data_IF_172612670367
#
_entry.id   IF_172612670367
#
_cell.length_a   1.000
_cell.length_b   1.000
_cell.length_c   1.000
_cell.angle_alpha   90.00
_cell.angle_beta   90.00
_cell.angle_gamma   90.00
#
_symmetry.space_group_name_H-M   'P 1'
#
loop_
_entity.id
_entity.type
_entity.pdbx_description
1 polymer ?
#
# COMPACT_ATOMS: atom_id res chain seq x y z
N UNK A 1 0.27 -7.43 2.28
CA UNK A 1 0.49 -7.03 1.30
C UNK A 1 2.50 -7.98 1.72
N UNK A 2 3.69 -7.60 0.70
CA UNK A 2 4.49 -8.29 0.41
C UNK A 2 5.59 -7.84 -0.38
N UNK A 3 7.06 -8.36 0.00
CA UNK A 3 8.20 -7.58 -0.72
C UNK A 3 9.20 -9.40 -1.13
N UNK A 4 8.87 -9.30 -2.83
CA UNK A 4 10.32 -10.37 -2.92
C UNK A 4 11.38 -9.63 -3.35
N UNK A 5 12.24 -10.82 -3.09
CA UNK A 5 13.70 -10.36 -3.52
C UNK A 5 14.43 -11.39 -4.54
N UNK A 6 15.51 -11.05 -5.19
CA UNK A 6 16.10 -11.89 -5.96
C UNK A 6 16.81 -12.85 -5.02
N UNK A 7 17.11 -13.92 -5.81
CA UNK A 7 17.60 -15.27 -5.34
C UNK A 7 19.06 -14.55 -4.69
N UNK A 8 19.71 -15.51 -3.79
CA UNK A 8 21.09 -15.37 -3.14
C UNK A 8 21.93 -15.18 -4.55
N UNK A 9 22.83 -14.46 -4.28
CA UNK A 9 24.00 -14.43 -5.27
C UNK A 9 23.02 -13.25 -7.01
N UNK A 10 21.87 -13.07 -6.66
CA UNK A 10 21.39 -11.81 -8.05
C UNK A 10 21.48 -10.25 -7.22
N UNK A 11 22.62 -9.81 -7.00
CA UNK A 11 22.56 -8.58 -6.50
C UNK A 11 21.94 -7.48 -7.50
N UNK A 12 21.66 -7.81 -8.66
CA UNK A 12 21.27 -7.13 -9.94
C UNK A 12 19.92 -6.70 -9.78
N UNK A 13 19.15 -7.50 -9.27
CA UNK A 13 17.78 -7.61 -9.51
C UNK A 13 16.86 -6.94 -8.37
N UNK A 14 16.19 -5.48 -8.75
CA UNK A 14 15.13 -5.14 -7.76
C UNK A 14 13.92 -5.81 -7.39
N UNK A 15 14.08 -5.21 -6.01
CA UNK A 15 12.27 -5.90 -5.36
C UNK A 15 11.29 -5.53 -5.83
N UNK A 16 10.52 -6.11 -6.02
CA UNK A 16 9.13 -6.15 -5.85
C UNK A 16 8.22 -6.13 -4.95
N UNK A 17 7.51 -5.46 -4.90
CA UNK A 17 6.41 -4.90 -3.91
C UNK A 17 4.73 -4.96 -4.51
N UNK A 18 4.17 -5.94 -4.00
CA UNK A 18 2.92 -6.02 -3.88
C UNK A 18 1.84 -5.76 -3.16
N UNK A 19 0.55 -5.24 -3.17
CA UNK A 19 -0.59 -5.33 -2.23
C UNK A 19 -1.73 -5.28 -2.78
N UNK A 20 -2.72 -6.04 -1.77
CA UNK A 20 -3.68 -6.50 -2.73
C UNK A 20 -4.78 -6.13 -1.49
N UNK A 21 -5.93 -5.56 -1.74
CA UNK A 21 -6.76 -5.21 -1.46
C UNK A 21 -8.54 -5.99 -1.78
N UNK A 22 -9.16 -5.98 -0.70
CA UNK A 22 -10.47 -6.25 -1.08
C UNK A 22 -11.16 -4.99 -1.82
N UNK A 23 -12.02 -5.62 -2.98
CA UNK A 23 -12.72 -4.76 -3.85
C UNK A 23 -14.04 -4.60 -3.96
N UNK A 24 -14.86 -5.60 -3.23
CA UNK A 24 -16.28 -5.71 -3.28
C UNK A 24 -17.01 -6.02 -2.13
N UNK A 25 -16.86 -4.96 -1.06
CA UNK A 25 -17.79 -5.30 -0.13
C UNK A 25 -19.55 -5.58 -0.08
N UNK A 26 -20.16 -6.90 0.10
CA UNK A 26 -19.56 -8.19 1.00
C UNK A 26 -18.99 -9.08 0.37
N UNK A 27 -18.59 -9.01 -1.22
CA UNK A 27 -18.12 -10.36 -1.79
C UNK A 27 -16.15 -10.77 -1.20
N UNK A 28 -15.98 -10.90 -0.29
CA UNK A 28 -14.55 -10.68 0.04
C UNK A 28 -13.62 -11.86 -0.71
N UNK A 29 -14.09 -12.38 -1.74
CA UNK A 29 -13.26 -13.21 -2.93
C UNK A 29 -12.82 -12.14 -3.99
N UNK A 30 -13.44 -11.22 -3.89
CA UNK A 30 -12.83 -10.17 -4.82
C UNK A 30 -11.68 -9.27 -4.52
N UNK A 31 -10.59 -9.31 -5.31
CA UNK A 31 -9.78 -8.79 -4.57
C UNK A 31 -9.13 -7.78 -6.06
N UNK A 32 -8.27 -6.58 -6.01
CA UNK A 32 -7.53 -6.07 -6.84
C UNK A 32 -6.26 -6.06 -5.96
N UNK A 33 -4.78 -6.05 -7.08
CA UNK A 33 -3.42 -6.46 -6.81
C UNK A 33 -3.00 -4.86 -7.47
N UNK A 34 -2.09 -4.45 -6.45
CA UNK A 34 -1.47 -3.10 -7.25
C UNK A 34 0.44 -3.66 -7.07
N UNK A 35 1.23 -3.51 -7.90
CA UNK A 35 2.69 -3.98 -7.70
C UNK A 35 3.15 -2.63 -8.54
N UNK A 36 4.49 -2.94 -7.68
CA UNK A 36 5.68 -1.83 -7.98
C UNK A 36 7.01 -2.28 -7.78
N UNK A 37 8.19 -1.73 -8.42
CA UNK A 37 9.72 -2.30 -8.46
C UNK A 37 10.28 -1.22 -7.19
N UNK A 38 11.49 -1.62 -6.51
CA UNK A 38 11.87 -0.61 -5.60
C UNK A 38 13.50 -0.71 -5.57
N UNK A 39 13.79 -0.38 -5.00
CA UNK A 39 15.46 -0.85 -4.44
C UNK A 39 15.76 -2.12 -4.12
N UNK A 40 16.89 -2.33 -4.73
CA UNK A 40 17.41 -3.87 -4.22
C UNK A 40 17.46 -4.37 -2.54
N UNK A 41 16.90 -5.46 -2.23
CA UNK A 41 16.88 -5.53 -0.70
C UNK A 41 16.47 -5.03 -0.24
N UNK A 42 15.51 -4.01 -0.43
CA UNK A 42 14.50 -2.80 0.49
C UNK A 42 13.01 -3.55 0.77
N UNK A 43 13.26 -4.04 2.23
CA UNK A 43 11.99 -4.47 2.72
C UNK A 43 10.38 -3.61 2.63
N UNK A 44 10.74 -2.19 3.02
CA UNK A 44 9.68 -1.14 2.95
C UNK A 44 9.26 -0.98 1.94
N UNK A 45 7.60 -1.02 1.29
CA UNK A 45 7.53 -0.68 0.50
C UNK A 45 7.12 1.05 0.26
N UNK A 46 8.15 1.37 -0.67
CA UNK A 46 8.29 3.05 -1.21
C UNK A 46 7.42 3.74 -1.88
N UNK A 47 6.25 2.85 -3.13
CA UNK A 47 4.65 3.30 -3.74
C UNK A 47 3.98 3.25 -2.41
N UNK A 48 4.31 2.70 -1.58
CA UNK A 48 2.93 2.31 -0.45
C UNK A 48 1.98 3.53 -0.59
N UNK A 49 2.97 4.46 0.31
CA UNK A 49 2.39 6.44 0.32
C UNK A 49 3.34 6.84 -0.58
N UNK A 50 2.73 8.07 -1.43
CA UNK A 50 4.60 8.80 -1.74
C UNK A 50 3.41 10.23 -1.41
N UNK A 51 4.72 11.36 -0.69
CA UNK A 51 4.46 12.52 -0.92
C UNK A 51 4.74 13.16 -2.18
N UNK A 52 4.19 13.32 -3.38
CA UNK A 52 4.98 14.21 -4.22
C UNK A 52 4.25 15.60 -4.26
N UNK A 53 5.25 16.67 -4.12
CA UNK A 53 4.76 17.76 -4.54
C UNK A 53 4.16 19.34 -4.86
N UNK A 54 3.35 18.19 -6.27
CA UNK A 54 2.80 19.00 -6.87
C UNK A 54 2.10 18.01 -8.36
N UNK A 55 2.17 16.97 -8.57
CA UNK A 55 1.28 16.08 -9.44
C UNK A 55 0.82 14.90 -9.02
N UNK A 56 -0.70 14.76 -9.36
CA UNK A 56 -1.22 14.18 -8.77
C UNK A 56 -0.90 12.40 -8.45
N UNK A 57 -0.52 12.75 -6.63
CA UNK A 57 -0.59 11.46 -6.06
C UNK A 57 -0.80 10.18 -6.60
N UNK A 58 -0.33 9.14 -7.24
CA UNK A 58 -0.76 7.58 -7.27
C UNK A 58 -0.02 7.22 -6.90
N UNK A 59 -0.29 6.62 -5.36
CA UNK A 59 0.01 5.51 -4.33
C UNK A 59 -0.58 4.56 -4.45
N UNK A 60 0.03 3.51 -4.24
CA UNK A 60 -0.60 1.95 -4.52
C UNK A 60 -2.06 1.90 -3.32
N UNK A 61 -1.46 2.44 -1.87
CA UNK A 61 -2.62 2.57 -1.49
C UNK A 61 -4.45 3.40 -1.98
N UNK A 62 -3.90 4.65 -2.19
CA UNK A 62 -4.73 5.50 -2.66
C UNK A 62 -5.71 4.86 -3.74
N UNK A 63 -5.22 4.70 -4.87
CA UNK A 63 -5.44 3.23 -5.97
C UNK A 63 -6.39 2.31 -5.63
N UNK A 64 -5.99 1.31 -4.33
CA UNK A 64 -6.77 0.79 -3.69
C UNK A 64 -7.76 0.77 -3.07
N UNK A 65 -7.58 1.73 -2.51
CA UNK A 65 -8.74 2.69 -1.33
C UNK A 65 -10.10 3.69 -2.43
N UNK A 66 -9.50 4.12 -3.48
CA UNK A 66 -10.43 4.57 -4.79
C UNK A 66 -10.79 3.21 -5.41
N UNK A 67 -10.78 2.01 -5.62
CA UNK A 67 -11.03 1.46 -6.17
C UNK A 67 -12.08 0.57 -5.02
N UNK A 68 -11.92 0.21 -3.98
CA UNK A 68 -13.14 -0.06 -2.92
C UNK A 68 -14.03 0.65 -3.22
N UNK A 69 -13.67 2.17 -3.04
CA UNK A 69 -15.09 3.37 -3.06
C UNK A 69 -15.79 3.55 -3.87
N UNK A 70 -15.42 3.17 -5.35
CA UNK A 70 -16.10 3.10 -6.59
C UNK A 70 -16.93 1.62 -6.63
N UNK A 71 -15.89 0.61 -6.01
CA UNK A 71 -16.88 -0.66 -6.03
C UNK A 71 -17.73 -1.52 -5.23
N UNK A 72 -17.82 0.06 -4.01
CA UNK A 72 -18.34 -0.07 -2.96
C UNK A 72 -19.65 1.28 -2.42
N UNK A 73 -20.23 1.02 -3.74
CA UNK A 73 -21.68 1.63 -3.47
C UNK A 73 -21.26 3.56 -3.21
N UNK A 74 -19.68 3.78 -3.51
CA UNK A 74 -18.95 4.81 -3.17
C UNK A 74 -18.71 5.25 -1.29
N UNK A 75 -19.02 4.14 -0.23
CA UNK A 75 -18.51 4.49 0.55
C UNK A 75 -17.20 3.93 1.07
N UNK A 76 -16.44 4.92 1.92
CA UNK A 76 -15.36 4.43 2.53
C UNK A 76 -15.34 3.57 3.63
N UNK A 77 -14.38 2.93 3.63
CA UNK A 77 -14.46 1.19 4.54
C UNK A 77 -14.25 1.73 5.82
N UNK A 78 -14.93 1.64 6.71
CA UNK A 78 -15.09 1.91 8.38
C UNK A 78 -13.73 1.70 9.06
N UNK A 79 -13.13 0.67 8.25
CA UNK A 79 -12.46 -0.40 9.06
C UNK A 79 -11.45 -1.03 8.05
N UNK A 80 -9.76 -0.88 7.89
CA UNK A 80 -8.91 -1.36 7.22
C UNK A 80 -8.09 -2.07 8.01
N UNK A 81 -7.59 -3.15 7.55
CA UNK A 81 -6.87 -4.37 8.20
C UNK A 81 -5.97 -4.66 7.72
N UNK A 82 -4.69 -4.73 7.97
CA UNK A 82 -3.36 -4.72 6.88
C UNK A 82 -2.45 -5.94 7.83
N UNK A 83 -2.84 -7.02 6.17
CA UNK A 83 -1.32 -8.04 6.62
C UNK A 83 -0.54 -8.15 6.37
N UNK A 84 0.77 -7.88 6.70
CA UNK A 84 2.19 -7.63 6.32
C UNK A 84 2.60 -8.78 6.31
N UNK A 85 3.17 -9.19 5.00
CA UNK A 85 3.93 -11.06 5.51
C UNK A 85 5.59 -10.67 5.26
N UNK A 86 6.41 -11.49 5.03
CA UNK A 86 7.96 -11.50 5.00
C UNK A 86 9.08 -10.29 6.02
N UNK A 87 8.27 -9.65 7.00
CA UNK A 87 8.68 -8.92 7.70
C UNK A 87 9.24 -9.52 9.22
N UNK A 88 11.12 -9.22 9.23
CA UNK A 88 11.33 -9.60 10.66
C UNK A 88 11.32 -8.83 11.68
N UNK A 89 11.53 -9.20 12.91
CA UNK A 89 11.31 -8.30 14.32
C UNK A 89 12.14 -7.45 14.53
N UNK A 90 13.12 -7.06 13.71
CA UNK A 90 14.04 -6.03 13.68
C UNK A 90 13.64 -5.13 13.13
N UNK A 91 12.54 -5.38 12.27
CA UNK A 91 12.32 -4.47 11.47
C UNK A 91 10.61 -3.94 11.65
N UNK A 92 10.19 -4.52 12.56
CA UNK A 92 8.60 -4.17 12.74
C UNK A 92 8.47 -2.55 13.29
N UNK A 93 9.66 -1.98 13.63
CA UNK A 93 9.40 -0.51 13.94
C UNK A 93 9.44 0.59 12.54
N UNK A 94 10.25 -0.26 11.67
CA UNK A 94 10.40 0.42 10.07
C UNK A 94 8.79 0.65 9.67
N UNK A 95 8.31 -0.56 9.47
CA UNK A 95 6.87 -1.22 9.34
C UNK A 95 5.99 0.27 9.84
N UNK A 96 5.83 0.32 11.21
CA UNK A 96 4.97 0.94 11.77
C UNK A 96 5.63 2.05 11.19
N UNK A 97 6.68 2.81 11.41
CA UNK A 97 7.37 4.12 11.37
C UNK A 97 6.91 4.66 9.61
N UNK A 98 7.28 3.92 8.92
CA UNK A 98 7.37 4.35 7.50
C UNK A 98 6.09 3.74 7.34
N UNK A 99 5.70 2.72 6.73
CA UNK A 99 4.22 1.89 5.90
C UNK A 99 2.98 2.63 6.84
N UNK A 100 3.10 3.22 8.49
CA UNK A 100 2.26 2.91 9.19
C UNK A 100 2.06 4.47 9.55
N UNK A 101 2.62 5.29 10.30
CA UNK A 101 2.95 6.30 10.76
C UNK A 101 3.49 8.13 10.50
N UNK A 102 4.88 7.87 10.09
CA UNK A 102 5.26 9.14 9.41
C UNK A 102 4.71 9.55 8.30
N UNK A 103 5.09 8.15 7.56
CA UNK A 103 4.60 8.94 5.49
C UNK A 103 3.70 7.49 5.44
N UNK A 104 2.54 6.59 6.31
CA UNK A 104 2.23 5.73 5.98
C UNK A 104 -0.05 5.92 6.17
N UNK A 105 -0.29 4.86 6.33
CA UNK A 105 -1.74 4.16 6.04
C UNK A 105 -2.36 5.56 7.55
N UNK A 106 -2.16 5.59 8.50
CA UNK A 106 -3.13 6.12 9.48
C UNK A 106 -2.63 7.43 9.61
N UNK A 107 -1.52 8.51 8.99
CA UNK A 107 -1.65 9.75 8.76
C UNK A 107 -2.59 10.55 8.13
N UNK A 108 -3.40 9.50 7.17
CA UNK A 108 -4.40 10.25 6.10
C UNK A 108 -5.25 8.94 5.48
N UNK A 109 -6.17 8.24 6.55
CA UNK A 109 -7.06 7.47 5.67
C UNK A 109 -7.92 7.75 5.04
N UNK A 110 -8.56 9.14 5.39
CA UNK A 110 -10.25 9.32 4.65
C UNK A 110 -10.01 10.80 4.25
N UNK A 111 -9.17 11.82 4.80
CA UNK A 111 -9.04 13.07 4.31
C UNK A 111 -8.45 13.25 2.50
N UNK A 112 -8.00 12.71 2.33
CA UNK A 112 -7.38 12.51 0.59
C UNK A 112 -8.42 12.23 -0.19
N UNK A 113 -9.28 11.36 0.48
CA UNK A 113 -10.85 11.15 -0.21
C UNK A 113 -11.63 12.48 -0.07
N UNK A 114 -12.16 13.75 0.48
CA UNK A 114 -12.62 14.25 0.79
C UNK A 114 -11.82 15.88 -0.52
N UNK A 115 -10.91 15.88 -0.07
CA UNK A 115 -10.18 17.18 -1.12
C UNK A 115 -10.24 17.15 -2.89
N UNK A 116 -10.59 15.67 -3.24
CA UNK A 116 -10.45 15.63 -4.71
C UNK A 116 -11.78 15.04 -5.19
N UNK A 117 -13.01 15.12 -4.28
CA UNK A 117 -14.36 15.04 -4.56
C UNK A 117 -15.48 15.54 -3.78
N UNK A 118 -15.03 16.96 -3.31
CA UNK A 118 -16.33 17.71 -3.20
C UNK A 118 -15.46 19.24 -3.71
#
# INVERSE_FOLDING_TARGET
>A
MDVSHGSLGQSDILSIAAVISSRQWPLISHHRASVSTQSLNFEMIDSLIKHMSDTKDNCIFKELMLNFYVNCGNEKPHKVTIFREGVSESQFNQVRDIELNHNGILRNPVSALKEQYC
#
